data_IF_735069816650
#
_entry.id   IF_735069816650
#
_cell.length_a   1.000
_cell.length_b   1.000
_cell.length_c   1.000
_cell.angle_alpha   90.00
_cell.angle_beta   90.00
_cell.angle_gamma   90.00
#
_symmetry.space_group_name_H-M   'P 1'
#
loop_
_entity.id
_entity.type
_entity.pdbx_description
1 polymer ?
#
# COMPACT_ATOMS: atom_id res chain seq x y z
N UNK A 1 55.67 -20.79 -11.98
CA UNK A 1 55.46 -20.25 -11.02
C UNK A 1 53.83 -21.23 -11.00
N UNK A 2 53.90 -22.13 -9.62
CA UNK A 2 52.71 -22.79 -9.77
C UNK A 2 51.88 -21.87 -8.51
N UNK A 3 50.75 -21.21 -9.11
CA UNK A 3 50.00 -21.06 -7.76
C UNK A 3 49.45 -21.87 -7.20
N UNK A 4 49.70 -21.88 -6.19
CA UNK A 4 48.52 -22.54 -4.72
C UNK A 4 47.40 -21.95 -4.78
N UNK A 5 46.70 -22.61 -5.31
CA UNK A 5 45.03 -22.77 -5.05
C UNK A 5 44.78 -23.21 -3.46
N UNK A 6 45.53 -22.31 -2.78
CA UNK A 6 44.58 -22.22 -1.49
C UNK A 6 43.22 -22.45 -1.43
N UNK A 7 42.86 -23.45 -0.77
CA UNK A 7 41.18 -24.11 -0.13
C UNK A 7 40.91 -23.24 0.98
N UNK A 8 39.58 -22.80 0.54
CA UNK A 8 39.16 -21.94 2.11
C UNK A 8 39.00 -23.36 3.33
N UNK A 9 39.40 -23.21 4.60
CA UNK A 9 39.45 -24.33 5.51
C UNK A 9 38.03 -24.33 5.68
N UNK A 10 37.70 -25.63 6.59
CA UNK A 10 35.94 -25.44 7.08
C UNK A 10 35.57 -24.89 8.23
N UNK A 11 36.96 -24.35 8.94
CA UNK A 11 37.20 -22.98 10.30
C UNK A 11 36.32 -22.23 9.35
N UNK A 12 36.86 -21.00 8.42
CA UNK A 12 36.65 -20.39 7.57
C UNK A 12 34.95 -20.17 7.06
N UNK A 13 34.77 -21.07 6.54
CA UNK A 13 33.19 -21.56 6.59
C UNK A 13 32.51 -21.17 7.63
N UNK A 14 32.49 -21.89 8.42
CA UNK A 14 31.43 -21.84 10.11
C UNK A 14 31.89 -20.03 10.08
N UNK A 15 32.92 -19.53 10.20
CA UNK A 15 32.80 -18.11 11.09
C UNK A 15 32.11 -17.68 9.79
N UNK A 16 32.42 -17.16 8.47
CA UNK A 16 31.57 -16.58 7.79
C UNK A 16 29.80 -17.05 8.00
N UNK A 17 29.46 -18.33 7.66
CA UNK A 17 27.63 -18.47 8.48
C UNK A 17 27.23 -18.16 9.37
N UNK A 18 28.46 -18.32 10.57
CA UNK A 18 28.18 -17.61 11.76
C UNK A 18 27.51 -16.20 11.96
N UNK A 19 28.72 -15.25 10.87
CA UNK A 19 28.58 -13.80 10.87
C UNK A 19 27.34 -13.50 9.95
N UNK A 20 27.31 -14.13 8.97
CA UNK A 20 25.69 -14.37 8.47
C UNK A 20 24.23 -14.64 8.68
N UNK A 21 24.77 -15.04 9.72
CA UNK A 21 23.20 -15.78 10.45
C UNK A 21 23.07 -14.84 11.99
N UNK A 22 24.21 -13.76 12.48
CA UNK A 22 24.01 -12.93 13.20
C UNK A 22 23.38 -11.64 12.56
N UNK A 23 23.82 -11.23 11.48
CA UNK A 23 23.52 -9.75 10.76
C UNK A 23 21.95 -10.49 9.84
N UNK A 24 22.16 -11.16 10.10
CA UNK A 24 20.41 -11.66 9.42
C UNK A 24 19.51 -11.11 10.52
N UNK A 25 19.77 -11.80 11.51
CA UNK A 25 19.27 -12.15 12.76
C UNK A 25 18.90 -10.42 12.97
N UNK A 26 19.52 -9.40 12.94
CA UNK A 26 19.35 -8.23 12.93
C UNK A 26 18.44 -7.17 12.05
N UNK A 27 19.06 -7.75 10.73
CA UNK A 27 18.61 -6.86 9.52
C UNK A 27 16.84 -7.37 9.63
N UNK A 28 16.82 -8.43 9.51
CA UNK A 28 15.88 -8.44 8.83
C UNK A 28 14.63 -8.02 9.35
N UNK A 29 14.29 -8.28 10.57
CA UNK A 29 13.49 -7.14 11.41
C UNK A 29 12.99 -5.89 11.17
N UNK A 30 14.43 -4.85 10.73
CA UNK A 30 14.92 -3.61 9.86
C UNK A 30 13.82 -3.64 9.01
N UNK A 31 14.39 -4.54 8.29
CA UNK A 31 13.49 -4.17 6.56
C UNK A 31 12.41 -4.44 6.71
N UNK A 32 11.78 -5.56 7.29
CA UNK A 32 10.43 -5.52 7.58
C UNK A 32 9.71 -3.82 7.89
N UNK A 33 10.16 -3.58 9.03
CA UNK A 33 10.01 -2.32 9.21
C UNK A 33 9.69 -1.25 8.49
N UNK A 34 10.54 -1.08 7.62
CA UNK A 34 10.66 -0.11 6.68
C UNK A 34 9.86 -0.32 5.33
N UNK A 35 9.66 -1.48 5.17
CA UNK A 35 8.57 -2.30 3.95
C UNK A 35 7.13 -1.92 4.76
N UNK A 36 6.67 -1.85 5.88
CA UNK A 36 5.60 -1.94 6.60
C UNK A 36 5.49 0.04 6.51
N UNK A 37 6.22 1.16 6.67
CA UNK A 37 6.31 2.22 6.98
C UNK A 37 6.45 3.11 5.47
N UNK A 38 7.11 2.31 4.26
CA UNK A 38 6.78 2.57 3.05
C UNK A 38 5.70 2.16 2.79
N UNK A 39 4.78 0.91 2.85
CA UNK A 39 3.38 0.53 2.48
C UNK A 39 2.35 2.13 2.89
N UNK A 40 2.53 2.02 4.52
CA UNK A 40 1.77 3.28 5.02
C UNK A 40 1.94 4.48 4.26
N UNK A 41 3.03 5.10 4.04
CA UNK A 41 3.19 5.97 3.00
C UNK A 41 2.74 6.09 1.94
N UNK A 42 2.45 4.88 0.93
CA UNK A 42 2.10 5.04 -0.32
C UNK A 42 0.25 4.92 -0.26
N UNK A 43 -0.24 4.07 0.93
CA UNK A 43 -1.60 4.35 1.26
C UNK A 43 -2.09 5.92 1.56
N UNK A 44 -1.18 6.84 2.27
CA UNK A 44 -1.98 7.55 2.76
C UNK A 44 -1.49 8.71 1.50
N UNK A 45 -0.55 8.81 0.43
CA UNK A 45 -0.51 9.49 -0.37
C UNK A 45 -1.32 9.12 -1.69
N UNK A 46 -1.87 8.12 -1.88
CA UNK A 46 -3.11 7.65 -2.12
C UNK A 46 -4.42 7.80 -2.22
N UNK A 47 -4.93 7.90 -0.76
CA UNK A 47 -5.83 8.36 -0.49
C UNK A 47 -5.71 10.21 0.09
N UNK A 48 -5.25 10.49 0.07
CA UNK A 48 -4.96 12.14 0.03
C UNK A 48 -5.38 13.05 -1.39
N UNK A 49 -4.59 11.85 -2.53
CA UNK A 49 -5.20 12.18 -4.24
C UNK A 49 -6.52 11.78 -4.34
N UNK A 50 -7.08 10.97 -3.65
CA UNK A 50 -8.08 10.80 -3.84
C UNK A 50 -9.37 11.74 -3.13
N UNK A 51 -8.41 11.97 -1.75
CA UNK A 51 -9.69 13.19 -1.41
C UNK A 51 -9.51 14.45 -2.22
N UNK A 52 -8.35 14.75 -2.21
CA UNK A 52 -8.63 15.93 -3.80
C UNK A 52 -9.29 15.95 -4.74
N UNK A 53 -9.43 14.80 -5.29
CA UNK A 53 -10.04 14.44 -6.53
C UNK A 53 -11.67 14.53 -6.17
N UNK A 54 -11.93 13.87 -5.05
CA UNK A 54 -13.34 14.17 -4.35
C UNK A 54 -13.73 15.60 -4.08
N UNK A 55 -12.78 16.37 -3.71
CA UNK A 55 -13.13 17.97 -3.32
C UNK A 55 -13.47 18.78 -4.96
N UNK A 56 -12.47 18.11 -5.80
CA UNK A 56 -12.41 18.72 -7.28
C UNK A 56 -14.02 18.21 -7.44
N UNK A 57 -14.63 17.27 -7.75
CA UNK A 57 -15.61 16.74 -7.98
C UNK A 57 -16.77 17.50 -7.68
N UNK A 58 -16.77 17.80 -5.93
CA UNK A 58 -17.74 18.28 -5.36
C UNK A 58 -17.97 19.63 -5.75
N UNK A 59 -16.78 20.82 -6.22
CA UNK A 59 -17.02 21.85 -6.49
C UNK A 59 -17.60 22.15 -7.93
N UNK A 60 -16.93 21.17 -8.78
CA UNK A 60 -17.53 20.94 -10.10
C UNK A 60 -19.63 20.84 -10.26
N UNK A 61 -19.55 19.45 -8.98
CA UNK A 61 -20.63 19.40 -8.90
C UNK A 61 -21.97 20.64 -8.21
N UNK A 62 -20.87 21.38 -7.35
CA UNK A 62 -21.92 22.48 -6.66
C UNK A 62 -22.34 23.80 -7.85
N UNK A 63 -21.29 23.80 -9.01
CA UNK A 63 -21.34 24.42 -10.31
C UNK A 63 -22.79 24.20 -10.90
N UNK A 64 -22.76 23.02 -11.19
CA UNK A 64 -23.69 22.47 -12.17
C UNK A 64 -25.06 22.34 -11.68
N UNK A 65 -25.41 21.76 -10.34
CA UNK A 65 -26.37 21.44 -9.55
C UNK A 65 -26.77 22.78 -8.50
N UNK A 66 -26.04 23.32 -7.90
CA UNK A 66 -26.19 24.15 -7.01
C UNK A 66 -25.61 23.82 -5.55
N UNK A 67 -25.22 22.75 -5.00
CA UNK A 67 -25.41 21.64 -4.34
C UNK A 67 -23.76 20.86 -4.06
N UNK A 68 -23.04 20.59 -3.43
CA UNK A 68 -21.67 20.36 -3.11
C UNK A 68 -22.85 18.83 -2.87
N UNK A 69 -21.32 17.59 -4.00
CA UNK A 69 -21.94 15.91 -3.62
C UNK A 69 -21.26 15.12 -3.83
N UNK A 70 -20.83 13.93 -3.66
CA UNK A 70 -19.58 13.02 -3.73
C UNK A 70 -20.13 12.32 -4.30
N UNK A 71 -18.96 11.19 -5.31
CA UNK A 71 -19.72 10.13 -5.68
C UNK A 71 -20.02 8.98 -4.68
N UNK A 72 -20.97 8.03 -5.15
CA UNK A 72 -21.13 6.69 -4.01
C UNK A 72 -19.95 6.00 -3.57
N UNK A 73 -18.79 6.11 -4.83
CA UNK A 73 -17.69 5.07 -4.88
C UNK A 73 -16.27 6.20 -5.58
N UNK A 74 -15.44 6.43 -4.23
CA UNK A 74 -14.18 7.12 -4.40
C UNK A 74 -13.32 6.69 -5.08
N UNK A 75 -12.96 5.77 -5.94
CA UNK A 75 -12.29 4.89 -7.00
C UNK A 75 -13.07 5.92 -8.28
N UNK A 76 -14.04 6.35 -8.27
CA UNK A 76 -14.99 6.80 -9.48
C UNK A 76 -14.27 7.95 -9.98
N UNK A 77 -13.51 9.06 -9.24
CA UNK A 77 -13.17 10.30 -9.39
C UNK A 77 -11.17 9.88 -10.40
N UNK A 78 -10.83 8.97 -9.65
CA UNK A 78 -9.84 8.30 -10.38
C UNK A 78 -9.45 8.14 -12.08
N UNK A 79 -9.20 8.98 -12.63
CA UNK A 79 -8.48 8.89 -14.03
C UNK A 79 -7.58 7.54 -13.92
N UNK A 80 -6.78 7.16 -14.99
CA UNK A 80 -5.94 6.39 -14.97
C UNK A 80 -4.97 6.24 -14.36
N UNK A 81 -4.60 6.11 -13.46
CA UNK A 81 -3.54 5.55 -12.75
C UNK A 81 -2.55 4.81 -13.22
N UNK A 82 -1.66 5.25 -13.28
CA UNK A 82 -0.24 3.97 -13.88
C UNK A 82 0.30 3.08 -12.76
N UNK A 83 0.28 1.93 -12.53
CA UNK A 83 1.06 1.38 -11.37
C UNK A 83 -0.11 0.88 -10.05
N UNK A 84 -1.29 1.20 -10.73
CA UNK A 84 -2.35 0.85 -9.51
C UNK A 84 -3.43 0.11 -9.72
N UNK A 85 -3.68 -1.09 -9.66
CA UNK A 85 -4.74 -1.67 -9.88
C UNK A 85 -6.20 -1.71 -8.74
N UNK A 86 -7.16 -1.04 -9.87
CA UNK A 86 -8.34 -0.72 -9.26
C UNK A 86 -9.41 -1.15 -9.92
N UNK A 87 -10.00 -1.68 -9.03
CA UNK A 87 -11.46 -2.80 -9.47
C UNK A 87 -12.47 -2.67 -8.79
N UNK A 88 -13.74 -2.69 -9.66
CA UNK A 88 -15.01 -1.98 -9.06
C UNK A 88 -15.69 -3.15 -9.11
N UNK A 89 -15.23 -4.48 -8.61
CA UNK A 89 -15.84 -5.52 -8.17
C UNK A 89 -16.16 -5.74 -6.47
N UNK A 90 -16.85 -6.29 -5.89
CA UNK A 90 -17.35 -6.16 -4.88
C UNK A 90 -16.22 -7.36 -3.90
N UNK A 91 -16.22 -7.44 -2.66
CA UNK A 91 -15.15 -7.98 -2.07
C UNK A 91 -13.95 -7.76 -1.90
N UNK A 92 -13.33 -8.41 -1.25
CA UNK A 92 -11.58 -8.12 -0.99
C UNK A 92 -10.86 -8.24 -1.79
N UNK A 93 -9.55 -7.09 -1.59
CA UNK A 93 -9.04 -7.41 -2.65
C UNK A 93 -8.04 -9.01 -2.96
N UNK A 94 -8.06 -9.62 -4.09
CA UNK A 94 -7.05 -10.74 -4.09
C UNK A 94 -6.13 -10.72 -4.89
N UNK A 95 -5.42 -9.33 -5.40
CA UNK A 95 -3.97 -9.36 -6.29
C UNK A 95 -2.94 -8.12 -5.44
N UNK A 96 -2.26 -8.48 -5.33
CA UNK A 96 -1.46 -7.85 -5.04
C UNK A 96 -1.14 -5.66 -5.33
N UNK A 97 -1.34 -5.02 -4.34
CA UNK A 97 -1.08 -3.44 -4.79
C UNK A 97 -2.98 -3.19 -5.19
N UNK A 98 -3.73 -4.21 -5.31
CA UNK A 98 -4.89 -3.70 -5.70
C UNK A 98 -5.88 -3.21 -4.80
N UNK A 99 -6.80 -2.26 -5.01
CA UNK A 99 -8.21 -1.50 -4.62
C UNK A 99 -9.74 -1.53 -4.79
N UNK A 100 -10.16 -2.20 -3.82
CA UNK A 100 -11.52 -2.34 -4.14
C UNK A 100 -12.28 -1.64 -3.06
N UNK A 101 -13.42 -1.13 -3.41
CA UNK A 101 -14.47 -0.58 -2.40
C UNK A 101 -15.96 -1.26 -2.61
N UNK A 102 -16.18 -1.56 -1.49
CA UNK A 102 -17.62 -2.44 -1.13
C UNK A 102 -19.03 -1.52 -1.01
N UNK A 103 -18.55 -0.24 -0.73
CA UNK A 103 -19.67 0.32 -0.27
C UNK A 103 -19.68 1.87 0.61
N UNK A 104 -18.95 0.83 1.92
CA UNK A 104 -18.34 1.73 2.74
C UNK A 104 -16.98 1.14 3.43
N UNK A 105 -16.36 0.97 2.94
CA UNK A 105 -14.93 0.48 3.13
C UNK A 105 -14.03 0.48 1.44
N UNK A 106 -12.98 1.15 1.62
CA UNK A 106 -11.67 1.13 0.66
C UNK A 106 -11.09 0.55 1.28
N UNK A 107 -10.53 -1.06 0.59
CA UNK A 107 -9.56 -1.55 1.01
C UNK A 107 -8.51 -1.40 -0.09
N UNK A 108 -7.30 -1.94 0.21
CA UNK A 108 -5.87 -2.01 -0.47
C UNK A 108 -5.49 -3.28 0.01
N UNK A 109 -5.04 -3.98 -0.50
CA UNK A 109 -4.02 -5.40 -0.50
C UNK A 109 -2.58 -4.76 -0.61
N UNK A 110 -1.90 -5.46 0.33
CA UNK A 110 -0.30 -5.03 0.39
C UNK A 110 0.60 -6.10 0.06
N UNK A 111 1.54 -5.92 -0.31
CA UNK A 111 2.52 -6.93 -1.30
C UNK A 111 2.98 -7.96 0.20
N UNK A 112 2.64 -7.69 1.22
CA UNK A 112 3.05 -9.10 2.20
C UNK A 112 1.82 -9.85 2.16
N UNK A 113 0.25 -9.44 1.17
CA UNK A 113 -0.75 -10.39 1.24
C UNK A 113 -1.87 -10.09 2.36
N UNK A 114 -1.10 -8.82 3.26
CA UNK A 114 -2.12 -8.39 4.40
C UNK A 114 -3.28 -7.14 3.58
N UNK A 115 -4.58 -7.44 4.15
CA UNK A 115 -5.63 -6.44 3.65
C UNK A 115 -5.72 -5.13 4.54
N UNK A 116 -6.12 -3.70 4.20
CA UNK A 116 -6.16 -2.61 4.90
C UNK A 116 -7.17 -2.07 4.33
N UNK A 117 -7.81 -1.32 5.37
CA UNK A 117 -9.19 -0.32 4.88
C UNK A 117 -9.24 1.10 5.28
N UNK A 118 -9.52 1.85 4.36
CA UNK A 118 -10.35 3.17 4.61
C UNK A 118 -11.62 3.48 5.08
N UNK A 119 -12.29 3.65 5.71
CA UNK A 119 -13.90 4.12 6.02
C UNK A 119 -13.93 5.29 5.15
N UNK A 120 -14.74 5.36 4.01
CA UNK A 120 -15.60 6.08 3.17
C UNK A 120 -17.20 6.36 3.56
N UNK A 121 -17.57 7.73 3.23
CA UNK A 121 -18.96 8.22 3.32
C UNK A 121 -19.09 9.00 2.68
N UNK A 122 -20.05 8.84 1.58
CA UNK A 122 -20.34 10.05 0.79
C UNK A 122 -21.78 11.01 1.26
N UNK A 123 -22.39 10.99 2.27
CA UNK A 123 -23.39 11.53 2.74
C UNK A 123 -22.80 13.22 3.61
N UNK A 124 -21.33 12.80 4.54
CA UNK A 124 -21.09 13.47 5.31
C UNK A 124 -19.71 13.55 4.59
N UNK A 125 -19.40 13.09 3.50
CA UNK A 125 -17.76 13.64 3.29
C UNK A 125 -16.97 12.99 4.49
N UNK A 126 -16.87 12.13 4.39
CA UNK A 126 -15.73 11.15 5.30
C UNK A 126 -14.78 10.31 4.96
N UNK A 127 -13.49 10.07 4.77
CA UNK A 127 -12.34 9.07 4.30
C UNK A 127 -11.88 9.19 5.38
N UNK A 128 -11.32 8.20 6.24
CA UNK A 128 -10.37 8.23 7.06
C UNK A 128 -9.11 8.60 6.37
N UNK A 129 -8.12 8.87 7.48
CA UNK A 129 -6.69 9.51 7.05
C UNK A 129 -5.73 8.18 7.48
N UNK A 130 -6.19 7.41 8.44
CA UNK A 130 -5.00 5.97 8.37
C UNK A 130 -6.05 4.59 8.25
N UNK A 131 -5.14 3.70 7.21
CA UNK A 131 -6.47 2.71 7.43
C UNK A 131 -5.83 1.46 8.56
N UNK A 132 -6.83 0.92 8.50
CA UNK A 132 -7.28 0.07 9.73
C UNK A 132 -6.81 -1.49 9.29
N UNK A 133 -6.19 -2.12 9.75
CA UNK A 133 -6.20 -4.10 9.34
C UNK A 133 -7.02 -4.69 9.60
N UNK A 134 -7.81 -5.59 8.28
CA UNK A 134 -9.22 -6.55 8.48
C UNK A 134 -8.52 -7.41 9.40
#
# INVERSE_FOLDING_TARGET
MKASLEGFTLIELMIVILIIGIMSAVAVPRFEKRIELEELRFEKKFTYQIWEELELYAKQQKELTGMESWPTNPLSVLGRMRNVIVTYSLGIPDKDNEWRFDGTKLYHRRMNNEVWYFEYNSDNFYLSELPTKL
#
